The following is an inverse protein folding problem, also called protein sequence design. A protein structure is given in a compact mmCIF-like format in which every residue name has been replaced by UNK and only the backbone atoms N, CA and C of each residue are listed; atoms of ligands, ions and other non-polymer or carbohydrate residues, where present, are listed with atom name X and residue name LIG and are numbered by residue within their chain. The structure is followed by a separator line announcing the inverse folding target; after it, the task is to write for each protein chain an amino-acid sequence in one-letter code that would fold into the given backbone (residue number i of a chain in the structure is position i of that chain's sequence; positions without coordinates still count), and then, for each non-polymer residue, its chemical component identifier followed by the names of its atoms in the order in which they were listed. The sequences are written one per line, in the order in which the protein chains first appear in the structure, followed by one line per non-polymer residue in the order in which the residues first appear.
data_IF_800401312717
#
_entry.id   IF_800401312717
#
_cell.length_a   1.000
_cell.length_b   1.000
_cell.length_c   1.000
_cell.angle_alpha   90.00
_cell.angle_beta   90.00
_cell.angle_gamma   90.00
#
_symmetry.space_group_name_H-M   'P 1'
#
loop_
_entity.id
_entity.type
_entity.pdbx_description
1 polymer ?
#
# COMPACT_ATOMS: atom_id res chain seq x y z
N UNK A 1 0.65 9.32 3.71
CA UNK A 1 2.42 9.45 3.20
C UNK A 1 3.15 9.85 4.45
N UNK A 2 4.85 9.05 4.32
CA UNK A 2 5.35 9.17 5.60
C UNK A 2 6.11 10.50 5.06
N UNK A 3 6.72 11.34 6.05
CA UNK A 3 7.34 12.54 6.21
C UNK A 3 8.33 12.43 5.38
N UNK A 4 9.45 11.44 5.16
CA UNK A 4 10.68 11.10 4.17
C UNK A 4 10.16 11.25 2.90
N UNK A 5 8.85 10.68 2.66
CA UNK A 5 8.75 11.20 1.17
C UNK A 5 7.88 12.19 0.43
N UNK A 6 7.52 12.98 1.26
CA UNK A 6 6.89 14.82 1.56
C UNK A 6 7.74 15.80 1.32
N UNK A 7 9.20 15.37 1.34
CA UNK A 7 10.21 16.02 1.86
C UNK A 7 11.15 15.84 0.39
N UNK A 8 11.21 14.67 0.05
CA UNK A 8 11.70 14.13 -1.25
C UNK A 8 10.67 14.73 -2.64
N UNK A 9 9.57 14.83 -2.41
CA UNK A 9 9.00 15.39 -3.71
C UNK A 9 9.09 17.10 -3.83
N UNK A 10 9.16 17.60 -2.13
CA UNK A 10 9.16 19.21 -2.69
C UNK A 10 10.95 19.13 -3.12
N UNK A 11 11.93 18.12 -2.90
CA UNK A 11 12.91 18.43 -3.56
C UNK A 11 13.10 17.99 -5.19
N UNK A 12 12.61 17.27 -5.56
CA UNK A 12 12.22 16.90 -6.55
C UNK A 12 10.72 16.92 -7.46
N UNK A 13 9.99 17.24 -7.84
CA UNK A 13 8.23 17.53 -7.79
C UNK A 13 8.14 16.54 -9.19
N UNK A 14 8.97 16.56 -9.98
CA UNK A 14 8.67 16.38 -11.48
C UNK A 14 9.19 15.12 -12.24
N UNK A 15 9.56 13.43 -11.21
CA UNK A 15 9.78 12.95 -11.76
C UNK A 15 8.73 12.06 -13.00
N UNK A 16 9.05 10.88 -13.41
CA UNK A 16 7.83 10.37 -14.65
C UNK A 16 7.15 9.23 -14.20
N UNK A 17 6.13 9.25 -14.06
CA UNK A 17 5.62 8.07 -13.54
C UNK A 17 5.89 6.53 -14.22
N UNK A 18 6.26 5.60 -12.89
CA UNK A 18 6.71 3.97 -13.74
C UNK A 18 5.31 3.58 -13.36
N UNK A 19 5.47 2.47 -14.55
CA UNK A 19 4.37 1.01 -14.71
C UNK A 19 4.83 -0.32 -14.65
N UNK A 20 3.67 -1.10 -14.70
CA UNK A 20 4.04 -2.58 -14.92
C UNK A 20 5.10 -3.01 -13.78
N UNK A 21 5.74 -2.13 -12.86
CA UNK A 21 6.42 -3.08 -11.73
C UNK A 21 6.31 -3.24 -10.54
N UNK A 22 5.06 -2.73 -10.25
CA UNK A 22 4.37 -2.96 -8.68
C UNK A 22 3.27 -3.71 -8.41
N UNK A 23 2.38 -4.44 -8.34
CA UNK A 23 1.18 -5.02 -8.67
C UNK A 23 0.68 -6.05 -7.17
N UNK A 24 -0.73 -5.39 -6.73
CA UNK A 24 -1.10 -6.11 -5.47
C UNK A 24 -1.95 -7.13 -5.79
N UNK A 25 -1.75 -8.54 -5.07
CA UNK A 25 -2.52 -9.38 -5.29
C UNK A 25 -3.96 -9.56 -4.81
N UNK A 26 -4.78 -10.60 -5.08
CA UNK A 26 -6.31 -10.24 -5.07
C UNK A 26 -6.04 -11.02 -3.10
N UNK A 27 -4.99 -11.11 -2.37
CA UNK A 27 -4.71 -11.25 -0.91
C UNK A 27 -4.51 -10.18 -0.73
N UNK A 28 -3.89 -8.80 -1.11
CA UNK A 28 -3.84 -7.63 -0.37
C UNK A 28 -1.89 -8.15 -0.08
N UNK A 29 -1.10 -8.77 -1.36
CA UNK A 29 0.22 -9.08 -0.67
C UNK A 29 0.79 -8.18 -2.08
N UNK A 30 1.95 -7.41 -1.72
CA UNK A 30 2.63 -6.78 -2.47
C UNK A 30 4.03 -7.51 -3.61
N UNK A 31 4.02 -7.28 -4.36
CA UNK A 31 4.27 -8.05 -5.49
C UNK A 31 5.36 -6.94 -6.55
N UNK A 32 6.61 -7.15 -6.26
CA UNK A 32 7.61 -6.56 -7.27
C UNK A 32 8.17 -7.23 -8.26
N UNK A 33 7.98 -7.00 -9.60
CA UNK A 33 7.75 -7.70 -10.78
C UNK A 33 7.59 -9.22 -11.05
N UNK A 34 6.08 -9.26 -10.34
CA UNK A 34 6.13 -10.22 -10.20
C UNK A 34 6.07 -11.39 -8.74
N UNK A 35 7.21 -10.84 -8.36
CA UNK A 35 8.05 -11.46 -7.40
C UNK A 35 7.16 -10.72 -5.54
N UNK A 36 7.02 -11.51 -4.68
CA UNK A 36 6.33 -11.52 -3.32
C UNK A 36 7.58 -10.43 -3.09
N UNK A 37 6.65 -9.40 -2.25
CA UNK A 37 7.66 -8.63 -1.51
C UNK A 37 7.33 -9.15 -0.06
N UNK A 38 8.71 -10.01 0.50
CA UNK A 38 9.02 -10.74 1.17
C UNK A 38 9.57 -9.72 2.70
N UNK A 39 10.02 -8.71 2.82
CA UNK A 39 10.84 -8.23 3.75
C UNK A 39 8.88 -7.18 4.47
N UNK A 40 8.33 -7.54 5.58
CA UNK A 40 7.47 -6.61 5.61
C UNK A 40 7.68 -5.56 5.89
N UNK A 41 8.79 -4.94 6.27
CA UNK A 41 8.83 -3.52 6.21
C UNK A 41 8.78 -2.27 5.04
N UNK A 42 9.48 -3.57 4.33
CA UNK A 42 9.43 -2.77 3.21
C UNK A 42 7.87 -3.02 2.38
N UNK A 43 6.88 -3.96 2.82
CA UNK A 43 5.74 -3.80 1.96
C UNK A 43 4.75 -3.13 3.66
N UNK A 44 5.52 -2.39 4.45
CA UNK A 44 4.39 -1.52 5.14
C UNK A 44 4.62 -0.34 4.62
N UNK A 45 6.01 0.30 4.40
CA UNK A 45 6.31 1.29 3.69
C UNK A 45 5.69 1.29 2.49
N UNK A 46 5.44 0.71 1.64
CA UNK A 46 4.70 0.70 0.23
C UNK A 46 3.18 0.99 0.69
N UNK A 47 2.92 0.28 2.08
CA UNK A 47 1.25 0.63 2.30
C UNK A 47 0.83 1.96 3.02
N UNK A 48 1.88 2.35 3.40
CA UNK A 48 1.85 3.42 3.95
C UNK A 48 1.76 4.76 3.19
N UNK A 49 2.29 4.45 1.62
CA UNK A 49 2.42 5.73 0.85
C UNK A 49 1.11 5.13 0.01
N UNK A 50 0.70 4.10 -0.37
CA UNK A 50 0.11 4.06 -1.35
C UNK A 50 -1.97 5.08 -1.59
N UNK A 51 -1.86 5.39 -2.16
CA UNK A 51 -2.84 6.14 -2.49
C UNK A 51 -3.42 6.43 -3.58
N UNK A 52 -4.45 6.82 -4.27
CA UNK A 52 -5.15 7.04 -5.48
C UNK A 52 -5.10 8.36 -6.10
N UNK A 53 -4.70 8.59 -7.29
CA UNK A 53 -4.95 9.82 -7.60
C UNK A 53 -6.44 10.64 -8.21
N UNK A 54 -6.53 11.57 -8.64
CA UNK A 54 -7.84 11.77 -8.96
C UNK A 54 -9.02 11.51 -10.10
N UNK A 55 -7.80 10.61 -10.85
CA UNK A 55 -8.61 9.44 -12.07
C UNK A 55 -9.11 8.17 -11.43
N UNK A 56 -8.93 8.23 -9.87
CA UNK A 56 -9.16 7.15 -9.04
C UNK A 56 -8.17 6.16 -9.78
N UNK A 57 -6.77 6.10 -10.11
CA UNK A 57 -5.90 5.23 -10.33
C UNK A 57 -5.23 4.76 -8.64
N UNK A 58 -4.60 3.96 -8.32
CA UNK A 58 -4.20 3.51 -7.19
C UNK A 58 -2.07 3.76 -7.36
N UNK A 59 -1.47 4.53 -6.84
CA UNK A 59 0.17 4.38 -6.93
C UNK A 59 0.52 4.07 -5.31
N UNK A 60 1.69 3.94 -5.35
CA UNK A 60 2.54 4.02 -4.15
C UNK A 60 3.65 5.23 -4.51
N UNK A 61 3.58 6.29 -3.60
CA UNK A 61 4.36 7.13 -3.52
C UNK A 61 5.86 6.92 -3.07
N UNK A 62 7.01 6.75 -4.14
CA UNK A 62 8.64 6.15 -3.56
C UNK A 62 9.12 7.44 -3.72
N UNK A 63 9.01 8.25 -2.63
CA UNK A 63 10.44 9.14 -2.66
C UNK A 63 9.12 10.23 -4.07
N UNK A 64 9.83 11.12 -4.57
CA UNK A 64 9.39 11.73 -5.87
C UNK A 64 9.04 11.00 -6.68
N UNK A 65 9.00 9.66 -7.22
CA UNK A 65 8.47 8.99 -7.75
C UNK A 65 7.14 8.49 -7.54
N UNK A 66 6.49 8.65 -8.48
CA UNK A 66 4.61 7.80 -8.79
C UNK A 66 5.39 6.08 -9.35
N UNK A 67 4.88 5.31 -8.66
CA UNK A 67 4.82 4.18 -9.17
C UNK A 67 3.32 3.20 -8.93
N UNK A 68 2.60 3.25 -10.19
CA UNK A 68 1.64 3.14 -11.06
C UNK A 68 1.30 1.68 -9.93
N UNK A 69 -0.17 0.85 -9.29
CA UNK A 69 -0.33 -0.74 -9.13
C UNK A 69 -1.01 -1.06 -9.34
N UNK A 70 -0.80 -2.42 -10.28
CA UNK A 70 -1.77 -3.33 -11.00
C UNK A 70 -2.43 -4.00 -10.22
N UNK A 71 -3.49 -4.21 -10.34
CA UNK A 71 -4.42 -4.19 -9.33
C UNK A 71 -5.07 -5.81 -9.65
N UNK A 72 -4.80 -7.01 -9.11
CA UNK A 72 -5.53 -8.26 -9.17
C UNK A 72 -7.13 -8.33 -8.94
N UNK A 73 -7.39 -7.57 -8.06
CA UNK A 73 -8.93 -7.85 -8.10
C UNK A 73 -9.12 -6.40 -7.38
N UNK A 74 -9.06 -5.64 -6.07
CA UNK A 74 -9.45 -4.56 -5.50
C UNK A 74 -8.50 -4.04 -4.89
N UNK A 75 -8.30 -2.42 -4.77
CA UNK A 75 -7.43 -1.49 -4.05
C UNK A 75 -7.06 -1.54 -2.78
N UNK A 76 -8.16 -2.23 -2.20
CA UNK A 76 -8.57 -2.56 -0.70
C UNK A 76 -8.30 -3.50 -0.37
N UNK A 77 -7.69 -4.59 0.23
CA UNK A 77 -7.89 -5.63 0.76
C UNK A 77 -8.03 -5.82 2.46
N UNK A 78 -8.97 -5.84 2.88
CA UNK A 78 -9.31 -6.06 4.51
C UNK A 78 -8.95 -7.48 4.97
N UNK A 79 -8.41 -8.22 6.24
CA UNK A 79 -8.87 -9.22 6.91
C UNK A 79 -9.32 -9.12 8.28
N UNK A 80 -9.53 -9.93 8.17
CA UNK A 80 -10.58 -10.26 9.44
C UNK A 80 -9.92 -11.14 10.53
N UNK A 81 -9.35 -10.86 11.97
CA UNK A 81 -9.00 -11.19 12.45
C UNK A 81 -9.90 -11.45 13.96
N UNK A 82 -10.43 -12.94 14.43
CA UNK A 82 -11.04 -12.83 15.73
C UNK A 82 -9.68 -12.95 16.84
N UNK A 83 -10.11 -12.28 17.82
CA UNK A 83 -9.15 -11.80 18.38
C UNK A 83 -8.77 -12.59 19.49
N UNK A 84 -7.83 -12.51 19.97
CA UNK A 84 -6.96 -13.92 20.60
C UNK A 84 -7.55 -14.64 21.84
N UNK A 85 -8.22 -13.92 22.59
CA UNK A 85 -9.02 -14.40 23.90
C UNK A 85 -10.93 -13.87 22.91
N UNK A 86 -11.68 -15.16 23.86
CA UNK A 86 -13.28 -14.76 23.99
C UNK A 86 -13.40 -13.25 24.12
N UNK A 87 -12.32 -12.22 24.82
CA UNK A 87 -13.16 -10.78 25.35
C UNK A 87 -12.48 -9.81 24.45
N UNK A 88 -12.04 -10.32 23.52
CA UNK A 88 -11.07 -9.77 22.22
C UNK A 88 -11.89 -9.55 21.87
N UNK A 89 -12.79 -7.57 21.05
CA UNK A 89 -12.97 -7.51 20.07
C UNK A 89 -12.12 -8.30 18.64
N UNK A 90 -13.51 -8.54 17.55
CA UNK A 90 -12.91 -8.83 16.47
C UNK A 90 -11.92 -7.17 15.76
N UNK A 91 -11.27 -7.95 14.59
CA UNK A 91 -10.41 -6.93 14.20
C UNK A 91 -10.50 -7.13 12.99
N UNK A 92 -10.35 -5.63 12.17
CA UNK A 92 -10.47 -5.67 10.38
C UNK A 92 -9.39 -4.81 10.22
N UNK A 93 -8.60 -5.62 9.61
CA UNK A 93 -6.95 -4.54 9.11
C UNK A 93 -6.97 -4.89 7.27
N UNK A 94 -6.74 -3.38 7.09
CA UNK A 94 -6.47 -3.40 6.00
C UNK A 94 -4.89 -4.05 5.53
N UNK A 95 -4.79 -3.88 4.26
CA UNK A 95 -3.49 -4.66 3.58
C UNK A 95 -2.22 -3.36 3.62
N UNK A 96 -2.85 -2.65 3.85
CA UNK A 96 -1.95 -1.15 4.01
C UNK A 96 -1.44 -0.92 5.77
N UNK A 97 -2.04 -1.81 6.44
CA UNK A 97 -1.89 -1.96 7.85
C UNK A 97 -2.69 -0.77 8.57
N UNK A 98 -3.82 -0.02 8.01
CA UNK A 98 -4.80 0.59 8.64
C UNK A 98 -5.95 -0.56 9.32
N UNK A 99 -6.18 -0.07 10.43
CA UNK A 99 -7.21 -0.81 11.02
C UNK A 99 -8.70 0.33 11.22
N UNK A 100 -9.74 -0.32 10.79
CA UNK A 100 -10.63 0.16 10.96
C UNK A 100 -11.18 0.01 11.99
N UNK A 101 -11.73 0.61 12.99
CA UNK A 101 -12.79 0.93 14.02
C UNK A 101 -13.92 1.04 14.00
N UNK A 102 -15.09 0.18 14.20
CA UNK A 102 -16.15 0.28 14.08
C UNK A 102 -17.27 1.65 14.97
#
# INVERSE_FOLDING_TARGET
MDESVLRAMARWPDLPAVYGWLALDRRGRWLIKRERVGNPLVAAFIGRNYERDDRGRWFFQNGPQRVYVALDYTPLVYRFSEGGSAADAPRLECHTGRRVDR
#
